data_IF_115783315511
#
_entry.id   IF_115783315511
#
_cell.length_a   1.000
_cell.length_b   1.000
_cell.length_c   1.000
_cell.angle_alpha   90.00
_cell.angle_beta   90.00
_cell.angle_gamma   90.00
#
_symmetry.space_group_name_H-M   'P 1'
#
loop_
_entity.id
_entity.type
_entity.pdbx_description
1 polymer ?
#
# COMPACT_ATOMS: atom_id res chain seq x y z
N UNK A 1 9.42 17.14 37.45
CA UNK A 1 8.05 17.86 37.51
C UNK A 1 7.93 19.46 37.34
N UNK A 2 8.66 20.44 37.77
CA UNK A 2 8.70 21.80 37.32
C UNK A 2 8.77 22.22 35.97
N UNK A 3 9.65 21.34 34.52
CA UNK A 3 9.39 21.60 33.58
C UNK A 3 8.17 21.55 32.82
N UNK A 4 7.85 20.28 32.98
CA UNK A 4 6.53 20.17 32.38
C UNK A 4 5.26 20.90 32.56
N UNK A 5 5.21 21.28 33.92
CA UNK A 5 4.18 22.51 34.14
C UNK A 5 4.33 23.90 33.42
N UNK A 6 5.91 24.46 33.27
CA UNK A 6 6.15 25.30 32.61
C UNK A 6 6.18 25.57 31.11
N UNK A 7 6.02 24.16 30.35
CA UNK A 7 5.61 24.08 28.77
C UNK A 7 4.19 24.16 28.80
N UNK A 8 3.70 23.39 29.72
CA UNK A 8 1.98 23.45 29.41
C UNK A 8 1.47 25.02 30.37
N UNK A 9 2.11 25.68 30.88
CA UNK A 9 1.90 26.99 31.07
C UNK A 9 2.07 27.99 30.04
N UNK A 10 3.24 27.99 29.36
CA UNK A 10 3.13 28.75 28.13
C UNK A 10 3.42 28.40 26.82
N UNK A 11 2.11 27.05 26.58
CA UNK A 11 1.21 26.54 25.82
C UNK A 11 -0.26 26.56 25.74
N UNK A 12 -0.50 26.19 27.08
CA UNK A 12 -1.91 26.18 27.18
C UNK A 12 -2.70 27.29 25.67
N UNK A 13 -2.66 28.20 25.94
CA UNK A 13 -3.39 28.96 24.44
C UNK A 13 -3.24 27.92 23.39
N UNK A 14 -2.14 27.54 22.86
CA UNK A 14 -1.98 26.89 21.54
C UNK A 14 -2.86 25.66 21.73
N UNK A 15 -2.75 24.53 23.15
CA UNK A 15 -3.39 23.65 23.29
C UNK A 15 -4.55 23.66 23.58
N UNK A 16 -5.22 24.43 23.64
CA UNK A 16 -6.92 24.83 24.06
C UNK A 16 -7.45 25.22 22.47
N UNK A 17 -6.43 25.89 21.80
CA UNK A 17 -6.95 26.50 20.54
C UNK A 17 -7.00 25.38 19.67
N UNK A 18 -5.77 24.78 19.27
CA UNK A 18 -5.63 22.93 18.77
C UNK A 18 -6.94 22.34 18.89
N UNK A 19 -7.09 22.06 20.24
CA UNK A 19 -8.45 21.27 20.60
C UNK A 19 -9.57 21.94 20.10
N UNK A 20 -9.82 22.82 20.07
CA UNK A 20 -11.15 23.72 19.76
C UNK A 20 -11.48 23.62 18.35
N UNK A 21 -10.38 23.80 17.35
CA UNK A 21 -10.22 23.64 16.26
C UNK A 21 -10.73 22.18 15.42
N UNK A 22 -9.47 21.22 15.98
CA UNK A 22 -10.09 19.76 16.01
C UNK A 22 -11.44 19.32 16.35
N UNK A 23 -12.32 20.07 17.25
CA UNK A 23 -13.51 19.67 17.51
C UNK A 23 -14.69 20.38 16.40
N UNK A 24 -14.10 21.81 16.06
CA UNK A 24 -14.90 22.26 15.00
C UNK A 24 -15.00 21.57 13.43
N UNK A 25 -13.33 21.32 13.66
CA UNK A 25 -13.56 20.44 11.88
C UNK A 25 -14.14 19.01 11.66
N UNK A 26 -14.34 18.16 13.40
CA UNK A 26 -14.83 17.42 13.64
C UNK A 26 -16.34 17.16 13.20
N UNK A 27 -16.68 18.52 13.58
CA UNK A 27 -18.38 18.73 13.55
C UNK A 27 -18.75 19.44 12.06
N UNK A 28 -17.51 19.89 11.20
CA UNK A 28 -17.98 20.30 10.06
C UNK A 28 -18.15 19.13 8.97
N UNK A 29 -17.06 17.99 9.85
CA UNK A 29 -16.92 16.34 8.84
C UNK A 29 -18.31 15.46 9.10
N UNK A 30 -18.61 16.03 10.11
CA UNK A 30 -20.32 14.76 10.96
C UNK A 30 -21.54 15.82 9.94
N UNK A 31 -21.60 17.21 9.88
CA UNK A 31 -22.50 17.47 9.31
C UNK A 31 -22.45 16.95 7.71
N UNK A 32 -21.53 17.14 7.37
CA UNK A 32 -20.85 16.68 5.88
C UNK A 32 -21.71 15.13 5.88
N UNK A 33 -21.27 14.46 6.51
CA UNK A 33 -21.67 12.78 6.68
C UNK A 33 -22.84 12.63 6.96
N UNK A 34 -23.66 13.56 7.63
CA UNK A 34 -25.17 13.82 7.97
C UNK A 34 -25.72 14.28 6.67
N UNK A 35 -25.50 14.46 5.94
CA UNK A 35 -25.89 14.56 4.43
C UNK A 35 -26.18 13.95 3.78
N UNK A 36 -25.12 12.99 3.44
CA UNK A 36 -25.12 11.64 2.89
C UNK A 36 -25.80 10.51 3.64
N UNK A 37 -25.73 10.74 4.72
CA UNK A 37 -26.89 9.89 5.69
C UNK A 37 -27.73 9.86 5.50
N UNK A 38 -28.71 11.38 5.25
CA UNK A 38 -30.09 11.52 4.97
C UNK A 38 -30.44 11.35 3.41
N UNK A 39 -29.92 10.54 2.58
CA UNK A 39 -30.24 10.31 1.59
C UNK A 39 -30.91 9.09 1.68
N UNK A 40 -32.13 8.89 0.90
CA UNK A 40 -33.40 8.21 0.16
C UNK A 40 -33.13 6.82 -0.18
N UNK A 41 -33.03 5.38 0.05
CA UNK A 41 -32.85 4.35 -0.50
C UNK A 41 -33.79 3.70 -0.77
N UNK A 42 -34.71 3.12 -1.47
CA UNK A 42 -35.50 2.22 -2.53
C UNK A 42 -36.06 1.59 -1.07
N UNK A 43 -37.26 0.70 -0.84
CA UNK A 43 -36.94 -0.18 0.56
C UNK A 43 -36.75 -1.72 -0.35
N UNK A 44 -36.52 -1.79 -1.59
CA UNK A 44 -35.84 -3.13 -2.21
C UNK A 44 -34.30 -3.00 -2.20
N UNK A 45 -33.84 -1.68 -2.22
CA UNK A 45 -32.31 -1.40 -2.19
C UNK A 45 -31.54 -2.04 -0.66
N UNK A 46 -30.22 -3.06 -0.59
CA UNK A 46 -29.73 -3.55 0.47
C UNK A 46 -28.99 -2.78 0.72
N UNK A 47 -28.47 -2.00 2.17
CA UNK A 47 -27.59 -1.27 2.18
C UNK A 47 -26.40 -1.84 2.14
N UNK A 48 -25.59 -1.03 2.28
CA UNK A 48 -24.29 -1.83 1.42
C UNK A 48 -23.40 -1.87 3.12
N UNK A 49 -22.48 -2.95 3.39
CA UNK A 49 -22.20 -3.33 4.05
C UNK A 49 -20.65 -3.57 4.57
N UNK A 50 -19.96 -2.70 5.17
CA UNK A 50 -18.97 -2.34 5.38
C UNK A 50 -17.93 -3.15 6.69
N UNK A 51 -16.64 -3.73 6.52
CA UNK A 51 -15.83 -4.37 7.56
C UNK A 51 -14.75 -3.54 7.68
N UNK A 52 -14.69 -3.23 9.01
CA UNK A 52 -13.30 -2.01 9.27
C UNK A 52 -12.43 -3.42 10.24
N UNK A 53 -10.72 -3.27 9.71
CA UNK A 53 -10.11 -3.43 10.14
C UNK A 53 -9.15 -2.81 10.77
N UNK A 54 -9.30 -2.64 12.01
CA UNK A 54 -8.64 -1.55 13.03
C UNK A 54 -7.48 -1.82 13.61
N UNK A 55 -6.38 -1.38 13.75
CA UNK A 55 -4.88 -2.05 14.30
C UNK A 55 -4.95 -0.82 15.22
N UNK A 56 -5.41 -1.11 16.63
CA UNK A 56 -5.24 -0.06 17.57
C UNK A 56 -3.53 0.65 17.79
N UNK A 57 -3.06 -0.13 17.96
CA UNK A 57 -1.10 0.35 17.96
C UNK A 57 -0.76 1.03 17.32
N UNK A 58 -1.62 0.82 16.06
CA UNK A 58 -1.26 1.77 14.74
C UNK A 58 -0.57 3.28 14.97
N UNK A 59 -1.24 4.09 15.83
CA UNK A 59 -1.49 5.15 16.68
C UNK A 59 -0.08 5.56 17.64
N UNK A 60 0.61 6.79 17.79
CA UNK A 60 1.67 7.21 18.28
C UNK A 60 0.90 8.06 19.57
N UNK A 61 -0.05 8.27 19.72
CA UNK A 61 -1.14 9.15 20.52
C UNK A 61 -1.69 8.51 21.19
N UNK A 62 -1.50 8.54 22.76
CA UNK A 62 -2.07 8.08 24.30
C UNK A 62 -3.60 8.97 23.94
N UNK A 63 -4.12 7.58 23.18
CA UNK A 63 -5.82 8.14 22.87
C UNK A 63 -6.31 7.41 22.50
N UNK A 64 -6.74 5.74 22.40
CA UNK A 64 -7.36 4.61 21.60
C UNK A 64 -9.20 4.60 21.82
N UNK A 65 -9.24 5.42 22.84
CA UNK A 65 -10.76 5.60 23.15
C UNK A 65 -11.65 7.20 22.21
N UNK A 66 -10.42 7.96 21.96
CA UNK A 66 -11.06 9.32 21.32
C UNK A 66 -10.78 8.80 19.76
N UNK A 67 -9.67 8.24 18.94
CA UNK A 67 -9.95 7.37 17.70
C UNK A 67 -11.07 6.35 17.46
N UNK A 68 -11.68 5.94 17.91
CA UNK A 68 -13.03 5.32 17.62
C UNK A 68 -14.11 6.03 17.67
N UNK A 69 -14.12 7.04 18.20
CA UNK A 69 -14.72 8.64 18.36
C UNK A 69 -14.91 9.05 17.12
N UNK A 70 -13.62 9.71 16.60
CA UNK A 70 -12.72 9.96 15.66
C UNK A 70 -13.19 9.65 13.86
N UNK A 71 -12.94 7.80 14.39
CA UNK A 71 -13.62 7.03 12.55
C UNK A 71 -14.58 6.61 12.92
N UNK A 72 -15.16 6.24 13.63
CA UNK A 72 -16.26 5.89 13.93
C UNK A 72 -17.58 6.58 13.82
N UNK A 73 -17.49 7.67 14.81
CA UNK A 73 -18.41 8.60 14.74
C UNK A 73 -18.92 9.13 13.28
N UNK A 74 -17.91 10.03 12.37
CA UNK A 74 -18.62 10.16 10.99
C UNK A 74 -18.84 8.96 10.09
N UNK A 75 -18.42 7.78 9.97
CA UNK A 75 -18.57 6.76 9.27
C UNK A 75 -20.23 6.13 9.39
N UNK A 76 -20.60 6.04 11.14
CA UNK A 76 -21.54 5.13 11.69
C UNK A 76 -22.31 5.48 11.96
N UNK A 77 -22.35 7.04 12.03
CA UNK A 77 -23.77 7.83 12.70
C UNK A 77 -24.81 8.27 11.63
N UNK A 78 -24.08 8.72 10.07
CA UNK A 78 -24.44 8.96 9.26
C UNK A 78 -24.92 8.02 8.35
N UNK A 79 -24.64 6.91 8.19
CA UNK A 79 -24.62 6.52 7.01
C UNK A 79 -25.64 5.04 7.73
N UNK A 80 -26.60 4.51 7.61
CA UNK A 80 -27.37 3.80 8.08
C UNK A 80 -26.81 2.44 7.62
N UNK A 81 -25.42 1.87 8.12
CA UNK A 81 -24.47 0.47 6.72
C UNK A 81 -24.25 -0.12 7.86
N UNK A 82 -24.59 -1.04 8.24
CA UNK A 82 -24.44 -2.13 8.81
C UNK A 82 -22.96 -2.64 8.58
N UNK A 83 -22.00 -1.98 9.90
CA UNK A 83 -20.90 -2.39 9.77
C UNK A 83 -20.28 -2.87 11.03
N UNK A 84 -19.30 -3.69 10.23
CA UNK A 84 -17.95 -5.04 11.54
C UNK A 84 -17.17 -3.92 11.98
N UNK A 85 -16.84 -3.74 13.28
CA UNK A 85 -15.27 -3.40 13.32
C UNK A 85 -14.70 -4.64 14.15
N UNK A 86 -13.49 -5.43 13.29
CA UNK A 86 -12.64 -6.32 13.78
C UNK A 86 -11.43 -5.17 14.11
N UNK A 87 -11.22 -5.58 15.53
CA UNK A 87 -9.95 -5.15 16.15
C UNK A 87 -8.44 -6.38 15.76
N UNK A 88 -7.33 -5.64 15.31
CA UNK A 88 -6.01 -7.07 15.39
C UNK A 88 -5.67 -6.54 16.75
N UNK A 89 -5.29 -7.60 17.29
CA UNK A 89 -4.40 -7.63 18.14
C UNK A 89 -2.84 -7.93 17.74
N UNK A 90 -2.65 -8.95 17.25
CA UNK A 90 -1.30 -8.99 16.48
C UNK A 90 -1.12 -9.11 14.90
N UNK A 91 0.46 -9.18 14.84
CA UNK A 91 0.65 -9.55 12.95
C UNK A 91 0.06 -10.50 12.14
N UNK A 92 -0.50 -10.58 11.54
CA UNK A 92 -1.12 -11.63 10.76
C UNK A 92 -2.39 -11.57 10.78
N UNK A 93 -3.03 -11.14 11.97
CA UNK A 93 -4.37 -11.64 12.47
C UNK A 93 -5.97 -11.16 11.37
N UNK A 94 -5.10 -10.26 10.71
CA UNK A 94 -5.80 -9.54 9.81
C UNK A 94 -6.60 -10.56 8.54
N UNK A 95 -5.13 -10.92 8.05
CA UNK A 95 -5.09 -11.87 6.73
C UNK A 95 -5.99 -13.47 6.86
N UNK A 96 -5.82 -13.87 8.61
CA UNK A 96 -6.22 -14.88 8.71
C UNK A 96 -8.06 -14.26 9.04
N UNK A 97 -8.36 -13.42 9.20
CA UNK A 97 -9.69 -12.86 9.10
C UNK A 97 -10.26 -12.65 8.36
N UNK A 98 -9.21 -12.32 6.93
CA UNK A 98 -9.84 -12.33 6.07
C UNK A 98 -10.07 -13.41 4.86
N UNK A 99 -9.49 -14.29 5.41
CA UNK A 99 -9.73 -15.55 4.64
C UNK A 99 -11.41 -16.01 5.22
N UNK A 100 -11.58 -15.63 6.22
CA UNK A 100 -13.23 -16.65 6.52
C UNK A 100 -14.13 -15.58 6.16
N UNK A 101 -13.35 -14.11 5.65
CA UNK A 101 -15.00 -13.24 5.37
C UNK A 101 -15.39 -13.28 4.36
N UNK A 102 -16.98 -13.76 4.23
CA UNK A 102 -17.38 -14.37 3.20
C UNK A 102 -18.62 -13.37 2.42
N UNK A 103 -18.86 -11.98 2.57
CA UNK A 103 -19.81 -11.00 1.84
C UNK A 103 -19.39 -9.43 2.84
N UNK A 104 -19.16 -8.80 2.03
CA UNK A 104 -18.90 -7.13 2.62
C UNK A 104 -18.70 -6.32 1.13
N UNK A 105 -19.50 -5.55 0.68
CA UNK A 105 -19.55 -4.33 0.26
C UNK A 105 -18.59 -3.30 -0.24
N UNK A 106 -17.64 -3.18 0.84
CA UNK A 106 -16.55 -2.26 1.24
C UNK A 106 -15.42 -2.84 2.34
N UNK A 107 -14.42 -2.91 2.36
CA UNK A 107 -13.21 -3.28 3.44
C UNK A 107 -12.65 -1.78 3.77
N UNK A 108 -12.71 -1.15 4.72
CA UNK A 108 -11.60 -0.16 5.14
C UNK A 108 -10.54 -0.58 6.19
N UNK A 109 -9.64 -0.25 5.89
CA UNK A 109 -8.79 -0.40 7.02
C UNK A 109 -7.84 0.76 7.58
N UNK A 110 -8.11 0.91 9.33
CA UNK A 110 -7.63 1.72 9.67
C UNK A 110 -6.34 1.56 10.61
N UNK A 111 -5.23 2.04 10.00
CA UNK A 111 -3.61 1.54 10.75
C UNK A 111 -2.45 2.26 9.60
N UNK A 112 -1.38 1.26 9.77
CA UNK A 112 -0.51 2.26 8.22
C UNK A 112 -0.08 1.13 7.57
N UNK A 113 1.13 1.65 6.81
CA UNK A 113 0.55 0.47 5.76
C UNK A 113 1.52 -1.14 5.77
N UNK A 114 2.10 -1.25 6.60
CA UNK A 114 2.07 -2.99 6.96
C UNK A 114 0.30 -3.53 7.40
N UNK A 115 -0.23 -2.74 7.97
CA UNK A 115 -1.79 -3.27 8.34
C UNK A 115 -2.41 -3.28 6.99
N UNK A 116 -2.41 -2.15 5.95
CA UNK A 116 -2.95 -2.56 4.68
C UNK A 116 -2.33 -3.78 3.92
N UNK A 117 -0.68 -4.01 4.15
CA UNK A 117 0.04 -5.14 3.62
C UNK A 117 -1.01 -6.12 3.59
N UNK A 118 -1.13 -6.22 5.10
CA UNK A 118 -1.58 -7.64 5.78
C UNK A 118 -2.99 -8.04 4.93
N UNK A 119 -3.86 -7.29 5.32
CA UNK A 119 -5.52 -7.10 4.35
C UNK A 119 -5.40 -7.29 2.65
N UNK A 120 -4.69 -6.38 2.37
CA UNK A 120 -4.51 -6.93 0.93
C UNK A 120 -3.47 -8.31 1.01
N UNK A 121 -2.50 -9.07 1.06
CA UNK A 121 -2.44 -9.66 1.23
C UNK A 121 -3.34 -10.85 1.21
N UNK A 122 -4.24 -10.83 2.69
CA UNK A 122 -5.73 -11.55 2.61
C UNK A 122 -6.02 -11.62 1.65
N UNK A 123 -6.83 -10.53 0.91
CA UNK A 123 -7.73 -10.28 -0.31
C UNK A 123 -6.99 -11.40 -1.18
N UNK A 124 -5.76 -10.97 -2.04
CA UNK A 124 -5.16 -11.61 -2.82
C UNK A 124 -4.60 -13.02 -2.29
N UNK A 125 -4.97 -13.54 -1.30
CA UNK A 125 -4.50 -15.24 -1.52
C UNK A 125 -5.52 -15.84 -1.23
N UNK A 126 -7.20 -15.46 -1.13
CA UNK A 126 -8.50 -16.67 -1.56
C UNK A 126 -8.27 -17.13 -2.51
N UNK A 127 -9.13 -18.14 -2.07
CA UNK A 127 -9.27 -18.93 -3.72
C UNK A 127 -10.73 -17.87 -4.49
N UNK A 128 -11.07 -17.13 -4.23
CA UNK A 128 -11.96 -16.44 -4.79
C UNK A 128 -11.22 -14.43 -4.69
N UNK A 129 -10.48 -14.75 -4.87
CA UNK A 129 -9.52 -13.67 -5.26
C UNK A 129 -10.37 -12.69 -6.32
N UNK A 130 -10.71 -12.99 -7.59
CA UNK A 130 -11.30 -11.87 -8.61
C UNK A 130 -12.76 -11.23 -7.96
N UNK A 131 -13.40 -11.95 -7.05
CA UNK A 131 -14.60 -11.33 -6.53
C UNK A 131 -14.04 -10.10 -5.76
N UNK A 132 -13.34 -10.60 -4.65
CA UNK A 132 -12.63 -9.49 -3.68
C UNK A 132 -11.70 -8.74 -3.91
N UNK A 133 -10.65 -8.84 -5.20
CA UNK A 133 -10.59 -7.91 -5.28
C UNK A 133 -11.16 -6.20 -6.22
N UNK A 134 -12.25 -7.02 -7.09
CA UNK A 134 -13.56 -5.84 -7.53
C UNK A 134 -14.23 -5.01 -5.96
N UNK A 135 -13.99 -5.61 -4.55
CA UNK A 135 -14.78 -4.48 -4.33
C UNK A 135 -13.57 -3.78 -3.38
N UNK A 136 -14.20 -1.91 -3.49
CA UNK A 136 -13.57 -0.72 -2.99
C UNK A 136 -12.95 -1.25 -1.47
N UNK A 137 -11.77 -0.78 -1.67
CA UNK A 137 -10.89 -0.73 0.04
C UNK A 137 -10.60 1.27 0.42
N UNK A 138 -11.42 1.48 1.78
CA UNK A 138 -10.74 2.11 2.11
C UNK A 138 -9.73 2.30 2.84
N UNK A 139 -9.03 3.16 2.92
CA UNK A 139 -7.70 3.12 4.20
C UNK A 139 -7.59 4.26 4.67
N UNK A 140 -7.46 4.34 5.82
CA UNK A 140 -7.35 5.45 7.19
C UNK A 140 -6.16 5.53 8.06
N UNK A 141 -5.44 6.65 7.64
CA UNK A 141 -3.82 6.75 7.54
C UNK A 141 -3.63 6.93 9.35
N UNK A 142 -3.12 6.19 10.20
CA UNK A 142 -3.24 6.19 11.84
C UNK A 142 -1.61 6.49 11.75
N UNK A 143 -0.47 6.05 11.31
CA UNK A 143 0.55 5.78 11.02
C UNK A 143 1.26 6.90 11.01
N UNK A 144 2.15 7.08 11.60
CA UNK A 144 3.09 8.52 11.47
C UNK A 144 3.49 9.42 10.11
N UNK A 145 3.80 8.18 9.10
CA UNK A 145 4.03 7.95 7.68
C UNK A 145 3.34 7.19 6.78
N UNK A 146 2.90 7.99 5.89
CA UNK A 146 1.87 6.67 5.18
C UNK A 146 2.57 7.31 3.55
N UNK A 147 2.75 6.14 2.93
CA UNK A 147 3.47 6.27 1.60
C UNK A 147 1.95 6.16 0.81
N UNK A 148 1.26 5.45 0.58
CA UNK A 148 0.05 5.42 0.06
C UNK A 148 -0.68 7.32 -0.01
N UNK A 149 -0.95 7.18 1.73
CA UNK A 149 -1.90 8.44 1.76
C UNK A 149 -1.48 9.42 0.91
N UNK A 150 -0.65 10.08 0.96
CA UNK A 150 -0.16 11.43 -0.21
C UNK A 150 -0.62 11.01 -1.47
N UNK A 151 -0.72 9.86 -1.98
CA UNK A 151 -1.33 9.86 -3.64
C UNK A 151 -2.80 9.98 -3.00
N UNK A 152 -3.56 9.25 -2.49
CA UNK A 152 -4.47 9.20 -2.72
C UNK A 152 -5.69 10.17 -2.36
N UNK A 153 -5.23 10.78 -1.00
CA UNK A 153 -5.55 12.17 -0.68
C UNK A 153 -4.98 13.29 -0.22
N UNK A 154 -5.56 14.59 -0.72
CA UNK A 154 -4.95 15.83 -0.31
C UNK A 154 -3.79 15.74 0.93
N UNK A 155 -2.79 16.59 1.20
CA UNK A 155 -2.22 16.78 1.71
C UNK A 155 -2.66 17.90 2.55
N UNK A 156 -2.69 17.51 4.15
CA UNK A 156 -3.25 18.50 5.67
C UNK A 156 -2.43 18.89 6.21
N UNK A 157 -2.56 20.11 6.79
CA UNK A 157 -1.49 20.73 7.58
C UNK A 157 -1.57 19.92 8.93
N UNK A 158 -3.26 19.74 9.69
CA UNK A 158 -3.47 18.69 10.63
C UNK A 158 -3.49 17.24 10.00
N UNK A 159 -2.74 16.34 11.08
CA UNK A 159 -3.16 15.31 11.01
C UNK A 159 -4.61 14.80 11.27
N UNK A 160 -5.16 15.50 12.18
CA UNK A 160 -6.56 15.24 12.72
C UNK A 160 -7.59 15.31 11.14
N UNK A 161 -7.44 16.19 10.47
CA UNK A 161 -7.43 17.00 9.24
C UNK A 161 -7.18 15.83 8.28
N UNK A 162 -6.17 14.89 8.10
CA UNK A 162 -6.14 14.10 7.21
C UNK A 162 -6.78 12.88 7.37
N UNK A 163 -7.20 12.26 8.71
CA UNK A 163 -7.71 11.15 8.79
C UNK A 163 -9.24 11.71 8.63
N UNK A 164 -9.74 13.18 9.10
CA UNK A 164 -11.18 13.05 8.54
C UNK A 164 -11.67 13.00 7.06
N UNK A 165 -10.22 13.81 6.22
CA UNK A 165 -10.66 14.03 4.79
C UNK A 165 -10.37 12.61 3.99
N UNK A 166 -9.14 11.52 4.53
CA UNK A 166 -9.80 10.29 4.01
C UNK A 166 -11.25 9.22 4.54
N UNK A 167 -11.61 9.42 5.26
CA UNK A 167 -12.36 9.09 5.91
C UNK A 167 -14.24 9.80 4.94
N UNK A 168 -13.84 10.92 4.66
CA UNK A 168 -14.84 11.47 3.95
C UNK A 168 -14.85 11.08 2.64
N UNK A 169 -13.54 10.82 1.67
CA UNK A 169 -13.00 10.48 0.87
C UNK A 169 -14.53 8.54 0.69
N UNK A 170 -13.96 7.70 1.38
CA UNK A 170 -15.03 6.75 1.62
C UNK A 170 -16.32 7.06 1.53
N UNK A 171 -16.75 7.92 1.82
CA UNK A 171 -18.24 8.07 2.28
C UNK A 171 -18.60 9.02 1.05
N UNK A 172 -17.63 10.04 0.28
CA UNK A 172 -17.96 10.13 -1.16
C UNK A 172 -18.12 9.13 -2.62
N UNK A 173 -17.62 7.79 -1.81
CA UNK A 173 -17.41 7.34 -2.81
C UNK A 173 -16.48 6.78 -4.06
N UNK A 174 -15.90 7.76 -4.46
CA UNK A 174 -15.16 7.75 -5.34
C UNK A 174 -14.05 6.98 -5.38
N UNK A 175 -13.48 6.56 -6.25
CA UNK A 175 -12.64 4.93 -6.29
C UNK A 175 -11.35 5.60 -7.62
N UNK A 176 -10.65 5.15 -7.18
CA UNK A 176 -9.16 4.83 -7.66
C UNK A 176 -8.40 3.16 -8.27
N UNK A 177 -8.50 2.66 -9.42
CA UNK A 177 -7.44 1.41 -9.82
C UNK A 177 -6.21 2.00 -9.39
N UNK A 178 -5.52 0.78 -8.46
CA UNK A 178 -4.28 0.60 -8.09
C UNK A 178 -3.26 -0.64 -8.65
N UNK A 179 -2.07 -0.78 -9.12
CA UNK A 179 -1.26 -1.41 -8.82
C UNK A 179 -0.72 -2.34 -7.90
N UNK A 180 -0.69 -3.57 -7.86
CA UNK A 180 0.20 -4.50 -6.57
C UNK A 180 1.20 -5.37 -7.60
N UNK A 181 2.05 -5.65 -6.55
CA UNK A 181 3.13 -6.40 -6.61
C UNK A 181 2.57 -7.86 -6.10
N UNK A 182 2.62 -8.41 -6.79
CA UNK A 182 2.77 -10.08 -6.47
C UNK A 182 4.31 -10.58 -5.66
N UNK A 183 5.24 -10.81 -4.85
CA UNK A 183 6.44 -11.07 -4.62
C UNK A 183 6.19 -12.91 -3.78
N UNK A 184 6.58 -13.21 -4.35
CA UNK A 184 6.81 -15.29 -4.48
C UNK A 184 7.98 -15.87 -4.23
N UNK A 185 8.30 -15.95 -3.01
CA UNK A 185 9.75 -16.63 -2.40
C UNK A 185 9.33 -17.73 -2.70
N UNK A 186 10.37 -18.79 -3.27
CA UNK A 186 10.39 -20.71 -3.64
C UNK A 186 9.46 -21.67 -2.61
N UNK A 187 9.26 -21.28 -1.31
CA UNK A 187 9.15 -21.74 -0.33
C UNK A 187 7.94 -21.21 0.15
N UNK A 188 7.52 -19.82 0.25
CA UNK A 188 6.09 -19.22 1.09
C UNK A 188 5.27 -18.80 -0.10
N UNK A 189 4.41 -18.28 0.66
CA UNK A 189 2.72 -17.96 -0.18
C UNK A 189 3.40 -16.86 -0.48
N UNK A 190 2.38 -16.24 -1.72
CA UNK A 190 2.95 -15.24 -2.22
C UNK A 190 2.48 -13.94 -1.24
N UNK A 191 3.49 -12.79 -1.30
CA UNK A 191 3.84 -11.57 -0.28
C UNK A 191 2.84 -10.42 -1.71
N UNK A 192 1.82 -9.84 -1.32
CA UNK A 192 1.19 -8.76 -1.92
C UNK A 192 2.00 -7.41 -1.45
N UNK A 193 2.05 -6.18 -2.23
CA UNK A 193 2.92 -5.01 -2.00
C UNK A 193 1.92 -3.79 -2.68
N UNK A 194 1.81 -3.07 -2.37
CA UNK A 194 1.36 -1.65 -3.10
C UNK A 194 2.15 -0.96 -3.41
N UNK A 195 3.35 -0.37 -2.66
CA UNK A 195 4.79 0.51 -2.69
C UNK A 195 5.49 -0.45 -3.36
N UNK A 196 6.29 -1.49 -2.33
CA UNK A 196 7.14 -1.70 -2.72
C UNK A 196 8.35 -2.62 -1.85
N UNK A 197 9.31 -3.04 -2.39
CA UNK A 197 10.34 -4.24 -1.99
C UNK A 197 11.59 -2.97 -1.81
N UNK A 198 12.44 -3.03 -0.59
CA UNK A 198 13.58 -2.06 -0.79
C UNK A 198 14.31 -3.12 0.07
N UNK A 199 15.84 -3.40 -0.59
CA UNK A 199 17.03 -4.42 0.48
C UNK A 199 17.75 -3.43 0.54
N UNK A 200 18.84 -2.83 1.70
CA UNK A 200 19.93 -2.89 1.72
C UNK A 200 20.45 -2.02 2.90
N UNK A 201 21.25 -1.14 2.40
CA UNK A 201 21.82 -0.23 3.60
C UNK A 201 21.02 1.06 4.38
N UNK A 202 20.42 1.89 3.46
CA UNK A 202 19.41 2.91 3.80
C UNK A 202 18.22 2.23 4.79
N UNK A 203 17.53 0.79 4.01
CA UNK A 203 16.66 0.23 5.16
C UNK A 203 17.54 -0.07 6.42
N UNK A 204 18.24 -0.99 6.36
CA UNK A 204 18.65 -1.19 7.59
C UNK A 204 18.85 -0.28 8.71
N UNK A 205 19.60 0.90 8.36
CA UNK A 205 19.70 2.03 8.87
C UNK A 205 18.33 2.68 9.61
N UNK A 206 17.68 2.91 8.77
CA UNK A 206 15.98 3.12 9.08
C UNK A 206 15.29 2.33 9.96
N UNK A 207 15.72 0.53 9.98
CA UNK A 207 15.65 -0.03 11.21
C UNK A 207 15.78 0.35 12.41
N UNK A 208 16.92 0.22 12.35
CA UNK A 208 17.61 1.21 13.63
C UNK A 208 17.70 2.21 14.32
N UNK A 209 17.28 3.15 13.55
CA UNK A 209 16.29 4.64 14.21
C UNK A 209 15.33 4.40 15.59
N UNK A 210 14.55 3.55 15.35
CA UNK A 210 14.32 3.39 16.52
C UNK A 210 14.76 3.08 17.92
N UNK A 211 15.67 2.17 17.84
CA UNK A 211 16.69 2.13 18.90
C UNK A 211 17.14 3.07 19.34
N UNK A 212 17.53 4.21 18.85
CA UNK A 212 18.32 5.44 19.09
C UNK A 212 17.07 6.21 19.86
N UNK A 213 16.31 6.09 20.28
CA UNK A 213 15.19 7.09 20.82
C UNK A 213 15.26 7.78 21.84
N UNK A 214 16.90 7.86 22.26
CA UNK A 214 17.86 8.71 23.00
C UNK A 214 17.86 9.58 22.34
N UNK A 215 18.52 10.01 21.43
CA UNK A 215 18.88 10.95 20.86
C UNK A 215 18.03 11.66 19.94
N UNK A 216 16.83 11.63 20.48
CA UNK A 216 15.70 12.73 20.00
C UNK A 216 15.64 12.85 18.54
N UNK A 217 15.94 13.99 18.28
CA UNK A 217 16.04 14.77 16.72
C UNK A 217 17.37 14.43 15.90
N UNK A 218 18.02 14.14 16.51
CA UNK A 218 19.68 13.46 15.91
C UNK A 218 19.70 11.83 15.94
N UNK A 219 18.28 11.32 16.06
CA UNK A 219 18.24 9.93 15.84
C UNK A 219 18.43 9.17 14.72
N UNK A 220 17.77 10.10 13.40
CA UNK A 220 17.87 9.48 12.15
C UNK A 220 19.08 9.79 11.34
N UNK A 221 20.07 10.53 11.65
CA UNK A 221 21.44 10.86 11.16
C UNK A 221 21.92 9.98 12.13
N UNK A 222 22.25 9.83 12.88
CA UNK A 222 22.83 9.21 14.06
C UNK A 222 22.74 7.48 13.64
N UNK A 223 21.79 6.65 13.55
CA UNK A 223 21.78 5.67 12.96
C UNK A 223 22.22 5.52 11.42
N UNK A 224 22.45 6.43 10.83
CA UNK A 224 23.20 6.15 9.44
C UNK A 224 24.66 6.37 9.94
N UNK A 225 25.08 7.37 10.85
CA UNK A 225 26.42 8.03 10.91
C UNK A 225 26.92 6.46 11.61
N UNK A 226 26.06 5.77 12.64
CA UNK A 226 26.63 4.38 13.80
C UNK A 226 26.71 3.10 12.42
N UNK A 227 26.05 3.08 11.29
CA UNK A 227 26.13 2.28 10.54
C UNK A 227 26.91 2.19 9.55
N UNK A 228 27.73 3.63 9.26
CA UNK A 228 28.90 3.71 8.22
C UNK A 228 29.94 3.11 9.19
N UNK A 229 29.75 4.15 10.48
CA UNK A 229 31.28 3.46 11.17
C UNK A 229 30.78 1.81 11.65
N UNK A 230 30.35 0.88 11.77
CA UNK A 230 30.33 -0.18 11.67
C UNK A 230 30.92 -1.09 10.75
N UNK A 231 30.34 -0.58 9.32
CA UNK A 231 30.97 -1.06 8.48
C UNK A 231 30.55 -0.50 6.84
N UNK A 232 31.56 0.29 6.36
CA UNK A 232 31.89 0.75 5.00
C UNK A 232 32.96 0.68 3.78
N UNK A 233 32.34 0.17 2.52
CA UNK A 233 31.08 0.52 1.83
C UNK A 233 30.21 -0.90 2.15
N UNK A 234 28.59 -0.43 2.12
CA UNK A 234 27.68 -1.51 3.04
C UNK A 234 27.33 -2.12 1.29
N UNK A 235 27.73 -2.82 0.60
CA UNK A 235 27.56 -3.58 -1.21
C UNK A 235 26.96 -4.67 -1.03
N UNK A 236 25.80 -4.82 -1.12
CA UNK A 236 25.06 -5.59 -1.52
C UNK A 236 25.30 -6.36 -3.17
N UNK A 237 25.43 -7.59 -3.02
CA UNK A 237 25.71 -8.12 -4.49
C UNK A 237 24.36 -8.89 -5.19
N UNK A 238 23.90 -9.39 -5.96
CA UNK A 238 22.53 -9.69 -6.47
C UNK A 238 22.59 -9.56 -8.37
N UNK A 239 21.86 -10.74 -8.42
CA UNK A 239 21.41 -10.53 -9.86
C UNK A 239 19.95 -10.88 -10.12
N UNK A 240 19.53 -9.55 -11.17
CA UNK A 240 18.24 -9.75 -11.55
C UNK A 240 17.89 -10.18 -12.87
N UNK A 241 17.15 -10.96 -13.47
CA UNK A 241 16.80 -11.46 -14.63
C UNK A 241 15.31 -10.42 -14.36
N UNK A 242 14.92 -9.96 -15.74
CA UNK A 242 13.68 -8.58 -15.71
C UNK A 242 13.26 -8.92 -17.12
N UNK A 243 11.71 -8.58 -17.10
CA UNK A 243 11.44 -8.65 -18.43
C UNK A 243 10.79 -6.85 -18.79
N UNK A 244 10.66 -6.77 -19.69
CA UNK A 244 9.76 -5.28 -20.43
C UNK A 244 9.02 -4.76 -19.93
N UNK A 245 8.44 -3.15 -20.12
CA UNK A 245 7.27 -3.32 -19.81
C UNK A 245 6.22 -4.05 -21.08
N UNK A 246 4.78 -4.26 -19.75
CA UNK A 246 4.02 -4.87 -20.78
C UNK A 246 2.70 -3.93 -21.17
N UNK A 247 2.78 -3.48 -22.52
CA UNK A 247 1.89 -3.11 -22.81
C UNK A 247 0.43 -3.42 -22.35
N UNK A 248 -0.40 -2.10 -22.39
CA UNK A 248 -1.39 -2.00 -21.87
C UNK A 248 -2.38 -2.86 -22.80
N UNK A 249 -3.37 -4.16 -22.44
CA UNK A 249 -4.75 -4.14 -22.87
C UNK A 249 -5.42 -3.35 -22.72
N UNK A 250 -6.08 -3.45 -24.22
CA UNK A 250 -7.09 -2.42 -24.76
C UNK A 250 -8.19 -2.49 -23.71
N UNK A 251 -8.98 -1.05 -22.81
CA UNK A 251 -9.94 -1.19 -21.93
C UNK A 251 -10.72 -1.35 -22.46
N UNK A 252 -11.47 -2.30 -22.97
CA UNK A 252 -12.74 -3.17 -23.32
C UNK A 252 -13.29 -3.41 -21.72
N UNK A 253 -14.63 -3.12 -21.60
CA UNK A 253 -15.32 -3.54 -20.55
C UNK A 253 -14.97 -4.99 -20.47
N UNK A 254 -14.92 -6.05 -19.33
CA UNK A 254 -14.41 -7.23 -19.27
C UNK A 254 -16.00 -7.37 -19.20
N UNK A 255 -16.41 -7.43 -20.42
CA UNK A 255 -17.97 -7.88 -20.81
C UNK A 255 -17.52 -9.70 -20.23
N UNK A 256 -18.27 -10.04 -19.33
CA UNK A 256 -18.61 -11.57 -18.81
C UNK A 256 -19.17 -11.74 -20.23
N UNK A 257 -18.36 -12.83 -21.07
CA UNK A 257 -19.02 -13.38 -22.43
C UNK A 257 -21.08 -13.30 -22.01
N UNK A 258 -21.81 -13.45 -22.14
CA UNK A 258 -22.88 -13.56 -22.05
C UNK A 258 -23.16 -15.21 -21.91
N UNK A 259 -23.65 -15.78 -21.26
CA UNK A 259 -23.70 -17.08 -20.43
C UNK A 259 -24.49 -17.91 -22.21
N UNK A 260 -23.69 -18.80 -22.40
CA UNK A 260 -23.92 -19.49 -23.83
C UNK A 260 -24.96 -20.13 -23.31
N UNK A 261 -26.06 -20.51 -24.50
CA UNK A 261 -27.36 -20.69 -24.34
C UNK A 261 -27.31 -21.98 -23.76
N UNK A 262 -28.28 -22.65 -23.29
CA UNK A 262 -28.30 -24.38 -22.85
C UNK A 262 -27.88 -25.05 -23.88
N UNK A 263 -28.43 -25.13 -25.06
CA UNK A 263 -27.53 -25.96 -26.24
C UNK A 263 -26.40 -26.29 -26.26
N UNK A 264 -26.06 -24.59 -26.37
CA UNK A 264 -24.73 -24.38 -27.04
C UNK A 264 -23.62 -25.21 -25.84
N UNK A 265 -24.27 -24.88 -24.41
CA UNK A 265 -23.56 -25.87 -23.24
C UNK A 265 -23.74 -27.37 -23.23
N UNK A 266 -24.51 -28.02 -23.79
CA UNK A 266 -24.79 -29.74 -24.22
C UNK A 266 -24.25 -30.08 -25.04
N UNK A 267 -24.19 -28.77 -26.14
CA UNK A 267 -23.72 -29.24 -27.23
C UNK A 267 -21.40 -29.49 -27.28
N UNK A 268 -21.44 -28.64 -26.42
CA UNK A 268 -20.19 -28.76 -25.72
C UNK A 268 -19.43 -29.47 -25.02
N UNK A 269 -20.36 -30.11 -23.58
CA UNK A 269 -20.76 -31.21 -23.45
C UNK A 269 -20.45 -32.45 -24.08
N UNK A 270 -21.27 -32.49 -25.20
CA UNK A 270 -21.17 -33.73 -25.76
C UNK A 270 -19.97 -33.33 -26.58
N UNK A 271 -19.51 -32.29 -27.38
CA UNK A 271 -18.18 -32.09 -27.81
C UNK A 271 -17.08 -32.60 -27.08
N UNK A 272 -17.20 -32.45 -25.48
CA UNK A 272 -15.61 -33.22 -24.42
C UNK A 272 -15.91 -34.22 -24.24
N UNK A 273 -17.39 -34.88 -24.99
CA UNK A 273 -16.97 -36.51 -24.29
C UNK A 273 -16.99 -37.22 -25.41
N UNK A 274 -16.81 -37.29 -26.48
CA UNK A 274 -16.42 -37.21 -28.08
C UNK A 274 -14.91 -36.85 -28.19
N UNK A 275 -14.53 -35.78 -27.76
CA UNK A 275 -13.07 -35.45 -28.04
C UNK A 275 -12.58 -36.05 -27.25
N UNK A 276 -11.20 -36.83 -28.08
CA UNK A 276 -10.58 -38.04 -27.11
C UNK A 276 -9.68 -36.33 -26.20
N UNK A 277 -8.64 -36.85 -25.70
CA UNK A 277 -8.48 -36.06 -24.97
C UNK A 277 -6.75 -35.69 -25.89
N UNK A 278 -6.79 -34.72 -26.49
CA UNK A 278 -5.59 -34.36 -27.22
C UNK A 278 -4.96 -33.61 -26.02
N UNK A 279 -3.78 -33.97 -25.60
CA UNK A 279 -2.72 -33.23 -24.84
C UNK A 279 -2.75 -31.39 -25.21
N UNK A 280 -3.25 -31.16 -24.50
CA UNK A 280 -3.59 -29.56 -24.36
C UNK A 280 -2.41 -29.15 -24.86
N UNK A 281 -1.92 -28.98 -26.32
CA UNK A 281 -0.62 -28.02 -26.36
C UNK A 281 -0.99 -27.05 -25.67
N UNK A 282 0.07 -26.53 -24.63
CA UNK A 282 0.33 -25.62 -24.17
C UNK A 282 0.63 -24.27 -24.94
N UNK A 283 -0.14 -23.09 -24.80
CA UNK A 283 -0.12 -21.98 -25.37
C UNK A 283 1.50 -21.72 -25.94
N UNK A 284 1.89 -21.49 -27.04
CA UNK A 284 2.93 -21.28 -27.52
C UNK A 284 3.58 -20.47 -26.63
N UNK A 285 4.06 -20.61 -25.62
CA UNK A 285 5.07 -19.29 -24.89
C UNK A 285 5.80 -18.45 -25.46
N UNK A 286 5.55 -17.47 -26.04
CA UNK A 286 6.73 -16.40 -26.58
C UNK A 286 7.71 -16.78 -25.67
N UNK A 287 8.74 -17.08 -26.02
CA UNK A 287 10.09 -17.03 -25.37
C UNK A 287 10.33 -15.73 -24.85
N UNK A 288 9.91 -15.61 -23.51
CA UNK A 288 9.89 -13.91 -22.74
C UNK A 288 11.52 -14.51 -22.92
N UNK A 289 12.19 -13.49 -23.20
CA UNK A 289 13.74 -12.73 -23.47
C UNK A 289 13.32 -11.77 -22.11
N UNK A 290 13.85 -12.91 -21.51
CA UNK A 290 14.62 -11.93 -20.07
C UNK A 290 16.24 -11.76 -20.06
N UNK A 291 16.33 -10.51 -19.54
CA UNK A 291 17.28 -9.43 -19.63
C UNK A 291 17.85 -9.99 -17.96
N UNK A 292 19.49 -10.35 -18.10
CA UNK A 292 19.99 -10.57 -16.89
C UNK A 292 21.03 -9.33 -16.48
N UNK A 293 21.32 -8.40 -15.25
CA UNK A 293 21.82 -7.85 -14.89
C UNK A 293 22.46 -8.24 -13.54
N UNK A 294 23.86 -8.06 -13.55
CA UNK A 294 24.63 -8.68 -12.16
C UNK A 294 24.70 -6.84 -11.66
N UNK A 295 24.57 -7.26 -10.17
CA UNK A 295 24.42 -5.71 -9.62
C UNK A 295 24.80 -5.53 -8.29
N UNK A 296 26.13 -4.60 -7.47
CA UNK A 296 26.53 -4.23 -6.83
C UNK A 296 25.96 -2.67 -5.97
N UNK A 297 25.04 -2.87 -5.54
CA UNK A 297 24.40 -1.83 -5.04
C UNK A 297 24.45 -1.15 -3.13
N UNK A 298 24.15 0.20 -2.82
CA UNK A 298 24.09 -0.29 -1.75
C UNK A 298 22.61 -0.05 -1.20
N UNK A 299 21.35 -0.23 -2.53
CA UNK A 299 20.34 -0.21 -1.82
C UNK A 299 19.16 -0.44 -3.06
N UNK A 300 18.80 -1.83 -3.31
CA UNK A 300 17.78 -1.91 -4.26
C UNK A 300 16.60 -1.33 -3.63
N UNK A 301 15.36 -1.21 -4.85
CA UNK A 301 14.04 -0.98 -4.33
C UNK A 301 13.61 -1.27 -5.78
N UNK A 302 12.55 -2.72 -5.59
CA UNK A 302 11.33 -2.67 -6.36
C UNK A 302 10.06 -1.94 -5.97
N UNK A 303 9.38 -0.59 -6.82
CA UNK A 303 8.79 0.00 -6.41
C UNK A 303 7.26 0.37 -7.64
N UNK A 304 6.43 0.26 -7.40
CA UNK A 304 4.81 0.52 -7.90
C UNK A 304 5.18 2.42 -8.23
N UNK A 305 4.34 2.79 -9.63
CA UNK A 305 4.08 3.71 -10.25
C UNK A 305 2.90 4.00 -9.03
N UNK A 306 2.65 3.87 -7.87
CA UNK A 306 1.06 3.90 -7.22
C UNK A 306 1.48 5.74 -6.35
N UNK A 307 2.80 5.66 -6.71
CA UNK A 307 3.16 7.05 -5.41
C UNK A 307 2.77 8.25 -7.10
N UNK A 308 3.11 7.87 -8.43
CA UNK A 308 2.49 9.24 -8.90
C UNK A 308 1.78 8.41 -10.18
N UNK A 309 0.57 8.12 -9.67
CA UNK A 309 -0.44 7.27 -10.59
C UNK A 309 -0.69 8.39 -12.06
N UNK A 310 -0.45 7.57 -13.31
CA UNK A 310 -0.71 7.86 -14.31
C UNK A 310 -1.93 7.07 -15.63
N UNK A 311 -3.27 7.13 -14.62
CA UNK A 311 -4.22 6.59 -15.41
C UNK A 311 -4.12 6.45 -17.15
N UNK A 312 -3.58 7.04 -17.42
CA UNK A 312 -3.62 6.95 -19.51
C UNK A 312 -2.26 6.55 -19.63
N UNK A 313 -1.47 6.40 -19.03
CA UNK A 313 -0.36 5.89 -19.51
C UNK A 313 -0.31 4.46 -20.10
N UNK A 314 0.20 4.35 -21.63
CA UNK A 314 -0.06 3.30 -22.11
C UNK A 314 0.31 1.84 -22.22
N UNK A 315 1.27 1.93 -21.00
CA UNK A 315 2.18 1.36 -20.85
C UNK A 315 2.08 0.91 -19.06
N UNK A 316 1.82 -0.48 -18.37
CA UNK A 316 2.14 -0.89 -17.14
C UNK A 316 3.52 -1.88 -16.87
N UNK A 317 4.19 -0.96 -15.80
CA UNK A 317 5.59 -1.50 -15.43
C UNK A 317 5.88 -0.58 -13.73
N UNK A 318 6.50 -1.87 -13.36
CA UNK A 318 7.46 -1.66 -12.12
C UNK A 318 8.56 -0.61 -12.20
N UNK A 319 9.09 0.07 -11.09
CA UNK A 319 10.09 0.77 -11.61
C UNK A 319 11.38 -0.40 -10.41
N UNK A 320 12.36 -0.34 -11.12
CA UNK A 320 13.44 -1.44 -10.54
C UNK A 320 14.47 0.00 -10.54
N UNK A 321 14.72 0.50 -9.28
CA UNK A 321 15.83 1.60 -8.75
C UNK A 321 17.33 0.78 -7.70
N UNK A 322 18.62 0.94 -8.71
CA UNK A 322 19.67 0.53 -7.85
C UNK A 322 20.38 1.35 -7.64
N UNK A 323 20.81 1.89 -6.23
CA UNK A 323 21.70 3.02 -5.69
C UNK A 323 22.93 2.66 -5.86
N UNK A 324 23.45 4.36 -6.30
CA UNK A 324 24.96 3.55 -6.47
C UNK A 324 25.85 3.13 -5.18
N UNK A 325 27.03 2.20 -5.57
CA UNK A 325 28.03 2.36 -4.42
C UNK A 325 28.95 3.41 -4.33
N UNK A 326 29.48 4.44 -5.12
CA UNK A 326 30.38 5.45 -5.19
C UNK A 326 29.04 6.65 -4.07
N UNK A 327 28.80 6.62 -3.76
CA UNK A 327 28.20 7.73 -2.59
C UNK A 327 29.37 7.52 -1.38
N UNK A 328 29.40 9.38 -1.01
CA UNK A 328 30.09 9.47 0.05
C UNK A 328 29.43 8.88 1.33
N UNK A 329 30.27 9.01 2.45
CA UNK A 329 29.34 8.87 3.67
C UNK A 329 28.69 9.82 3.91
N UNK A 330 29.35 11.05 3.61
CA UNK A 330 28.24 12.78 4.14
C UNK A 330 27.08 12.51 3.89
N UNK A 331 26.85 12.20 2.36
CA UNK A 331 25.77 12.16 1.25
C UNK A 331 24.98 10.70 1.62
N UNK A 332 25.51 9.82 2.60
CA UNK A 332 24.97 8.76 2.79
C UNK A 332 23.73 9.01 3.71
N UNK A 333 24.51 9.71 5.37
CA UNK A 333 23.72 10.48 6.23
C UNK A 333 22.90 11.14 5.81
N UNK A 334 23.30 12.39 5.19
CA UNK A 334 22.28 13.33 4.53
C UNK A 334 21.00 12.97 4.02
N UNK A 335 21.35 12.09 2.69
CA UNK A 335 20.13 11.08 1.82
C UNK A 335 19.58 10.31 2.57
N UNK A 336 19.99 9.61 3.47
CA UNK A 336 19.08 8.39 4.45
C UNK A 336 18.16 8.96 5.29
N UNK A 337 18.96 10.24 6.31
CA UNK A 337 17.82 11.12 6.85
C UNK A 337 16.81 11.58 6.28
N UNK A 338 16.64 11.57 5.03
CA UNK A 338 15.66 12.66 4.18
C UNK A 338 15.03 11.22 3.59
N UNK A 339 15.51 9.97 3.50
CA UNK A 339 15.18 8.98 2.84
C UNK A 339 14.05 8.66 3.92
N UNK A 340 13.92 8.11 4.80
CA UNK A 340 13.61 7.74 6.03
C UNK A 340 12.15 8.70 6.24
N UNK A 341 12.30 9.68 5.60
CA UNK A 341 11.18 10.51 5.82
C UNK A 341 9.96 10.45 4.45
N UNK A 342 11.06 10.37 3.45
CA UNK A 342 10.18 10.15 1.98
C UNK A 342 11.13 9.77 1.47
N UNK A 343 10.46 7.90 1.37
CA UNK A 343 11.37 6.81 0.65
C UNK A 343 11.26 7.08 -0.60
N UNK A 344 11.16 8.15 -1.41
CA UNK A 344 10.79 8.42 -3.04
C UNK A 344 12.61 8.95 -3.09
N UNK A 345 12.91 9.77 -2.31
CA UNK A 345 14.26 9.96 -2.75
C UNK A 345 15.27 9.37 -2.94
N UNK A 346 15.85 9.74 -4.13
CA UNK A 346 17.21 9.15 -4.79
C UNK A 346 18.73 9.85 -5.06
N UNK A 347 19.66 8.91 -4.63
CA UNK A 347 21.10 9.57 -4.61
C UNK A 347 21.44 9.86 -6.27
N UNK A 348 21.92 10.62 -6.30
CA UNK A 348 22.42 10.80 -7.73
C UNK A 348 23.45 9.81 -8.14
N UNK A 349 23.27 9.64 -9.94
CA UNK A 349 23.80 8.52 -10.43
C UNK A 349 22.72 7.15 -10.22
N UNK A 350 21.45 7.22 -9.41
CA UNK A 350 20.72 5.99 -9.79
C UNK A 350 20.13 5.56 -10.79
N UNK A 351 20.23 4.28 -10.68
CA UNK A 351 19.75 4.10 -12.28
C UNK A 351 18.34 2.97 -11.96
N UNK A 352 17.33 3.22 -12.84
CA UNK A 352 16.06 3.04 -12.78
C UNK A 352 15.94 2.33 -13.99
N UNK A 353 15.08 1.24 -14.04
CA UNK A 353 14.63 0.51 -15.39
C UNK A 353 13.31 0.25 -14.72
N UNK A 354 12.43 0.28 -16.04
CA UNK A 354 10.67 -0.21 -16.63
C UNK A 354 11.00 -1.96 -16.08
N UNK A 355 10.35 -2.08 -15.76
CA UNK A 355 10.12 -3.60 -15.79
C UNK A 355 8.80 -4.17 -15.55
N UNK A 356 7.90 -5.36 -16.19
CA UNK A 356 6.69 -5.94 -15.64
C UNK A 356 6.76 -6.92 -14.79
N UNK A 357 7.63 -7.96 -15.03
CA UNK A 357 8.43 -9.34 -13.96
C UNK A 357 9.47 -8.82 -13.79
N UNK A 358 9.90 -9.49 -12.65
CA UNK A 358 11.94 -9.38 -12.26
C UNK A 358 11.82 -10.31 -11.28
N UNK A 359 12.88 -11.88 -11.58
CA UNK A 359 13.45 -12.59 -10.31
C UNK A 359 14.88 -11.88 -10.07
N UNK A 360 14.85 -11.40 -8.55
CA UNK A 360 15.83 -11.40 -7.93
C UNK A 360 16.71 -12.51 -7.23
N UNK A 361 17.62 -12.89 -7.35
CA UNK A 361 18.34 -13.96 -7.07
C UNK A 361 19.88 -13.19 -6.12
N UNK A 362 19.76 -13.97 -4.82
CA UNK A 362 20.44 -13.61 -3.67
C UNK A 362 21.81 -14.63 -3.97
N UNK A 363 23.25 -13.81 -3.80
CA UNK A 363 24.11 -15.24 -3.56
C UNK A 363 23.84 -16.09 -2.72
N UNK A 364 24.54 -17.27 -2.25
CA UNK A 364 24.41 -18.68 -1.27
C UNK A 364 24.97 -17.99 0.11
N UNK A 365 24.22 -18.18 1.41
CA UNK A 365 24.84 -17.49 2.49
C UNK A 365 24.37 -15.43 2.82
N UNK A 366 23.78 -15.11 1.78
CA UNK A 366 23.43 -13.84 1.63
C UNK A 366 22.14 -13.40 2.55
N UNK A 367 22.61 -13.20 4.26
CA UNK A 367 22.10 -12.61 5.21
C UNK A 367 21.20 -11.19 5.32
N UNK A 368 20.27 -11.33 5.73
CA UNK A 368 19.69 -9.88 5.59
C UNK A 368 18.25 -10.04 5.46
N UNK A 369 17.82 -8.92 5.42
CA UNK A 369 15.98 -8.93 5.19
C UNK A 369 15.68 -7.89 4.81
N UNK A 370 14.27 -7.89 3.81
CA UNK A 370 13.37 -7.15 3.08
C UNK A 370 12.90 -6.17 3.25
N UNK A 371 12.33 -5.10 3.05
CA UNK A 371 11.68 -3.94 3.68
C UNK A 371 10.64 -4.00 2.61
N UNK A 372 9.19 -5.52 2.75
CA UNK A 372 8.21 -4.85 1.76
C UNK A 372 6.90 -4.22 2.26
N UNK A 373 6.80 -2.66 2.13
CA UNK A 373 5.95 -1.95 2.74
C UNK A 373 5.72 -1.39 3.92
N UNK A 374 7.09 -1.47 4.68
CA UNK A 374 7.54 -1.37 5.94
C UNK A 374 7.36 -2.52 6.99
N UNK A 375 6.99 -3.45 6.73
CA UNK A 375 7.36 -4.76 7.42
C UNK A 375 8.60 -5.87 7.15
N UNK A 376 9.38 -6.23 7.89
CA UNK A 376 10.81 -7.11 7.66
C UNK A 376 10.25 -8.55 7.13
N UNK A 377 10.76 -8.65 5.89
CA UNK A 377 10.82 -10.58 5.56
C UNK A 377 12.31 -10.84 5.55
N UNK A 378 12.32 -12.15 5.25
CA UNK A 378 13.60 -12.52 5.80
C UNK A 378 14.09 -12.45 4.09
N UNK A 379 15.29 -12.78 3.62
CA UNK A 379 16.34 -12.28 2.64
C UNK A 379 16.23 -13.49 1.61
N UNK A 380 15.48 -13.78 0.47
CA UNK A 380 15.22 -15.19 -0.23
C UNK A 380 15.39 -14.63 -1.58
N UNK A 381 15.79 -15.84 -2.61
CA UNK A 381 15.67 -15.52 -3.68
C UNK A 381 13.97 -15.41 -4.27
N UNK A 382 13.70 -14.21 -4.97
CA UNK A 382 12.16 -14.00 -4.87
C UNK A 382 11.74 -13.57 -6.34
N UNK A 383 10.90 -13.61 -6.77
CA UNK A 383 10.19 -13.57 -8.28
C UNK A 383 8.84 -12.48 -7.79
N UNK A 384 9.18 -11.51 -8.18
CA UNK A 384 8.21 -10.06 -8.45
C UNK A 384 7.61 -10.09 -9.52
N UNK A 385 6.28 -9.45 -9.34
CA UNK A 385 5.50 -9.51 -10.62
C UNK A 385 3.98 -8.67 -10.19
N UNK A 386 4.39 -7.48 -11.77
CA UNK A 386 3.10 -6.51 -11.42
C UNK A 386 1.82 -6.98 -11.76
N UNK A 387 0.66 -6.58 -11.03
CA UNK A 387 -0.35 -6.69 -11.09
C UNK A 387 -1.23 -5.39 -11.40
N UNK A 388 -1.38 -4.98 -12.59
CA UNK A 388 -1.47 -3.89 -13.05
C UNK A 388 -3.39 -3.34 -12.75
N UNK A 389 -3.62 -2.37 -11.81
CA UNK A 389 -5.10 -1.95 -11.56
C UNK A 389 -5.90 -3.08 -10.67
N UNK A 390 -5.37 -4.21 -10.32
CA UNK A 390 -5.39 -5.23 -9.35
C UNK A 390 -6.98 -4.67 -8.45
N UNK A 391 -6.59 -3.65 -7.24
CA UNK A 391 -7.27 -3.37 -6.76
C UNK A 391 -8.15 -1.84 -6.88
N UNK A 392 -8.68 -1.20 -5.99
CA UNK A 392 -9.68 -0.74 -5.92
C UNK A 392 -9.46 0.22 -4.70
N UNK A 393 -9.61 1.56 -4.83
CA UNK A 393 -9.02 2.01 -3.48
C UNK A 393 -10.06 3.60 -3.38
N UNK A 394 -10.37 3.67 -2.82
CA UNK A 394 -11.07 5.24 -1.96
C UNK A 394 -10.22 6.07 -2.14
N UNK A 395 -10.60 7.88 -2.83
CA UNK A 395 -9.97 8.23 -3.04
C UNK A 395 -10.30 9.61 -3.06
N UNK A 396 -9.57 11.08 -2.37
CA UNK A 396 -10.17 12.24 -2.53
C UNK A 396 -10.72 12.77 -4.26
N UNK A 397 -11.85 13.27 -4.57
CA UNK A 397 -12.36 13.80 -5.94
C UNK A 397 -11.35 14.34 -6.64
N UNK A 398 -10.34 15.54 -5.42
CA UNK A 398 -9.62 16.63 -5.90
C UNK A 398 -9.01 15.84 -6.52
N UNK A 399 -7.88 14.89 -5.93
CA UNK A 399 -6.72 13.99 -6.59
C UNK A 399 -7.45 13.06 -7.68
N UNK A 400 -8.45 12.34 -7.35
CA UNK A 400 -8.99 12.32 -8.71
C UNK A 400 -8.90 12.99 -10.08
N UNK A 401 -8.91 14.21 -9.86
CA UNK A 401 -9.28 15.15 -11.24
C UNK A 401 -8.16 15.37 -11.36
N UNK A 402 -7.20 14.92 -10.27
CA UNK A 402 -5.54 15.74 -10.96
C UNK A 402 -4.74 14.80 -11.68
N UNK A 403 -5.21 13.58 -11.27
CA UNK A 403 -4.63 12.21 -11.61
C UNK A 403 -5.10 12.28 -12.83
N UNK A 404 -6.59 12.62 -13.57
CA UNK A 404 -6.95 12.65 -15.10
C UNK A 404 -6.45 14.05 -15.69
N UNK A 405 -6.27 14.96 -14.67
CA UNK A 405 -5.50 16.06 -15.70
C UNK A 405 -3.92 16.16 -16.19
N UNK A 406 -3.04 15.68 -15.36
CA UNK A 406 -2.08 15.76 -16.01
C UNK A 406 -1.48 15.42 -17.13
N UNK A 407 -2.21 15.42 -18.46
CA UNK A 407 -2.29 14.75 -19.64
C UNK A 407 -2.65 16.36 -20.65
N UNK A 408 -3.24 17.76 -19.96
CA UNK A 408 -3.87 18.98 -20.60
C UNK A 408 -2.98 19.57 -21.19
N UNK A 409 -1.55 19.05 -20.19
CA UNK A 409 -0.50 20.27 -20.86
C UNK A 409 0.97 19.58 -21.66
#
# INVERSE_FOLDING_TARGET
>A
MTVFFKTLRNHWKKTTAGVCLDNLLRRAACQEAQVFGNQLIPPNAQVKKATVFLNPAAFFFKGTCTLFAIVAAPVYIPTNSPSFILQTDYEGQAKKLLELLENTDVIIVAGGDGTLQEVITGVLRRGDEATFSKIPIGFIPLGQTSTLSQTLFAESGNKVQHIIDATLAIVKGETVPLDVLQIKGEKEQPVFALTGLRWGSFRDAGVTVSRYWYLGPLKTKAAHFFSTLKEWPQTHQASISYTGPAERPPSGAEETPPRPSLYRRILRRLASYWAQPQDALSPEVSSEVWKEVQLSTLELSITTRNSQLDLTSKEDFMNICMEPNTISKGDFIMLGSKKVRDPRLRAEGTECLPASRCALLLPEGTGGFFSIDSEEYEAMPVEVKLLPRKLRFFCDPRRRAEMLQSWAE
#
